data_IF_869309598192
#
_entry.id   IF_869309598192
#
_cell.length_a   1.000
_cell.length_b   1.000
_cell.length_c   1.000
_cell.angle_alpha   90.00
_cell.angle_beta   90.00
_cell.angle_gamma   90.00
#
_symmetry.space_group_name_H-M   'P 1'
#
loop_
_entity.id
_entity.type
_entity.pdbx_description
1 polymer ?
#
# COMPACT_ATOMS: atom_id res chain seq x y z
N UNK A 1 19.82 -4.11 5.39
CA UNK A 1 18.36 -4.01 5.58
C UNK A 1 17.83 -5.36 5.12
N UNK A 2 17.14 -5.89 5.43
CA UNK A 2 16.19 -6.71 4.59
C UNK A 2 15.85 -6.71 3.31
N UNK A 3 16.08 -7.25 2.17
CA UNK A 3 15.16 -6.45 0.88
C UNK A 3 13.42 -6.45 1.31
N UNK A 4 13.20 -5.08 0.93
CA UNK A 4 11.83 -4.56 0.90
C UNK A 4 11.12 -4.10 2.22
N UNK A 5 12.02 -4.09 3.65
CA UNK A 5 11.76 -3.27 4.66
C UNK A 5 12.06 -1.98 5.11
N UNK A 6 11.99 -1.52 3.76
CA UNK A 6 12.13 0.30 3.87
C UNK A 6 11.25 1.01 3.98
N UNK A 7 9.83 0.51 3.68
CA UNK A 7 8.79 0.90 4.15
C UNK A 7 8.21 1.04 5.58
N UNK A 8 8.23 -0.10 6.39
CA UNK A 8 8.54 0.18 7.58
C UNK A 8 9.18 1.13 8.45
N UNK A 9 10.60 1.46 7.97
CA UNK A 9 11.23 2.59 8.46
C UNK A 9 9.98 3.61 8.03
N UNK A 10 9.67 4.42 6.55
CA UNK A 10 9.04 5.26 6.43
C UNK A 10 7.75 5.45 6.78
N UNK A 11 7.14 4.51 7.04
CA UNK A 11 6.02 4.37 8.27
C UNK A 11 6.08 4.95 9.38
N UNK A 12 7.20 4.54 10.03
CA UNK A 12 7.57 4.51 11.53
C UNK A 12 7.92 5.98 11.55
N UNK A 13 8.19 6.74 10.66
CA UNK A 13 8.55 8.17 10.80
C UNK A 13 7.63 8.89 10.49
N UNK A 14 6.60 8.24 9.46
CA UNK A 14 5.40 9.28 9.46
C UNK A 14 4.45 9.45 10.45
N UNK A 15 4.52 7.94 11.28
CA UNK A 15 3.84 8.13 12.33
C UNK A 15 4.01 9.19 13.42
N UNK A 16 5.09 8.98 13.71
CA UNK A 16 5.88 9.93 14.80
C UNK A 16 5.75 11.03 14.54
N UNK A 17 6.50 11.91 13.02
CA UNK A 17 5.68 12.97 12.51
C UNK A 17 3.76 13.17 12.32
N UNK A 18 3.42 12.83 12.50
CA UNK A 18 1.41 12.47 12.71
C UNK A 18 1.82 13.16 14.21
N UNK A 19 2.24 12.42 14.50
CA UNK A 19 1.77 12.12 16.20
C UNK A 19 2.14 13.52 16.99
N UNK A 20 3.56 13.60 16.36
CA UNK A 20 4.06 15.35 16.95
C UNK A 20 3.54 16.67 16.19
N UNK A 21 3.06 16.60 14.63
CA UNK A 21 2.27 17.55 14.31
C UNK A 21 1.12 17.86 14.58
N UNK A 22 0.24 16.77 14.71
CA UNK A 22 -0.65 16.96 15.41
C UNK A 22 -0.79 17.64 17.00
N UNK A 23 0.27 16.88 17.76
CA UNK A 23 -0.09 16.99 19.06
C UNK A 23 -0.15 18.93 19.41
N UNK A 24 0.83 19.27 18.74
CA UNK A 24 1.17 21.00 18.59
C UNK A 24 0.41 21.94 17.78
N UNK A 25 -0.42 21.11 16.74
CA UNK A 25 -0.97 22.10 16.12
C UNK A 25 -2.63 22.16 16.80
N UNK A 26 -2.98 23.82 16.21
CA UNK A 26 -3.93 24.37 16.74
C UNK A 26 -5.15 23.67 16.42
N UNK A 27 -5.15 23.08 14.82
CA UNK A 27 -6.52 22.83 14.29
C UNK A 27 -6.23 21.17 13.44
N UNK A 28 -7.44 20.95 13.50
CA UNK A 28 -6.72 19.93 12.40
C UNK A 28 -6.30 20.63 11.11
N UNK A 29 -6.65 21.08 10.20
CA UNK A 29 -6.72 21.73 9.47
C UNK A 29 -4.98 22.22 9.29
N UNK A 30 -4.77 22.89 10.19
CA UNK A 30 -3.25 23.75 10.30
C UNK A 30 -2.13 22.42 10.36
N UNK A 31 -3.11 21.19 11.28
CA UNK A 31 -1.67 20.43 11.63
C UNK A 31 -2.13 19.38 10.02
N UNK A 32 -2.50 19.13 9.28
CA UNK A 32 -2.65 18.69 7.60
C UNK A 32 -1.90 19.62 6.68
N UNK A 33 -1.99 21.09 7.23
CA UNK A 33 -1.32 22.16 6.18
C UNK A 33 0.48 21.53 6.80
N UNK A 34 0.66 21.63 7.81
CA UNK A 34 2.26 21.69 8.33
C UNK A 34 2.81 19.96 8.21
N UNK A 35 1.49 19.39 8.32
CA UNK A 35 2.05 17.97 7.47
C UNK A 35 2.44 17.59 6.04
N UNK A 36 1.79 18.33 5.32
CA UNK A 36 2.02 18.30 3.81
C UNK A 36 3.04 18.87 3.59
N UNK A 37 3.37 20.03 3.96
CA UNK A 37 4.72 20.46 4.14
C UNK A 37 5.69 19.63 4.39
N UNK A 38 6.10 18.96 5.51
CA UNK A 38 6.86 18.02 6.18
C UNK A 38 7.27 17.24 4.73
N UNK A 39 5.90 16.61 4.38
CA UNK A 39 6.31 15.61 3.32
C UNK A 39 6.89 16.12 2.07
N UNK A 40 6.18 17.20 1.72
CA UNK A 40 7.08 17.56 0.20
C UNK A 40 8.69 17.70 0.63
N UNK A 41 9.49 18.58 2.40
CA UNK A 41 10.47 18.53 2.42
C UNK A 41 11.05 16.57 2.48
N UNK A 42 10.41 16.17 3.25
CA UNK A 42 10.38 14.70 2.73
C UNK A 42 11.24 14.48 1.72
N UNK A 43 10.20 14.46 0.87
CA UNK A 43 10.34 14.10 -0.55
C UNK A 43 11.20 14.35 -1.45
N UNK A 44 11.54 16.16 -0.88
CA UNK A 44 12.98 16.41 -1.88
C UNK A 44 13.97 15.87 -1.02
N UNK A 45 14.30 15.86 0.24
CA UNK A 45 15.29 14.66 0.89
C UNK A 45 15.46 13.08 -0.03
N UNK A 46 14.65 12.89 0.32
CA UNK A 46 14.55 11.14 -0.45
C UNK A 46 15.01 11.34 -1.21
N UNK A 47 14.52 12.54 -2.53
CA UNK A 47 15.30 12.09 -3.77
C UNK A 47 16.45 12.46 -4.30
N UNK A 48 16.96 13.82 -2.87
CA UNK A 48 18.52 13.69 -2.97
C UNK A 48 19.68 12.38 -2.50
N UNK A 49 19.14 11.91 -1.33
CA UNK A 49 19.84 10.80 -0.73
C UNK A 49 19.41 9.18 -1.43
N UNK A 50 17.97 9.02 -1.33
CA UNK A 50 17.80 7.78 -2.21
C UNK A 50 17.86 7.11 -3.00
N UNK A 51 16.83 8.29 -3.91
CA UNK A 51 16.64 7.53 -5.72
C UNK A 51 15.39 6.90 -5.94
N UNK A 52 15.05 6.56 -4.68
CA UNK A 52 14.30 5.83 -5.04
C UNK A 52 12.20 5.98 -5.16
N UNK A 53 12.05 5.87 -6.42
CA UNK A 53 10.44 6.21 -6.83
C UNK A 53 9.65 5.42 -5.63
N UNK A 54 9.87 4.67 -5.17
CA UNK A 54 8.63 4.34 -4.03
C UNK A 54 8.24 4.88 -2.81
N UNK A 55 9.47 5.13 -2.41
CA UNK A 55 9.43 6.41 -1.13
C UNK A 55 8.40 7.58 -1.66
N UNK A 56 8.60 8.05 -2.97
CA UNK A 56 7.59 9.53 -3.60
C UNK A 56 6.17 8.53 -3.22
N UNK A 57 5.88 7.27 -3.59
CA UNK A 57 4.70 6.91 -4.12
C UNK A 57 3.77 6.50 -2.30
N UNK A 58 4.89 6.02 -1.34
CA UNK A 58 4.27 5.46 -0.11
C UNK A 58 4.21 6.59 0.61
N UNK A 59 4.84 7.62 0.54
CA UNK A 59 5.26 9.09 1.42
C UNK A 59 3.84 9.75 0.68
N UNK A 60 3.37 9.54 -0.51
CA UNK A 60 1.93 10.51 -0.98
C UNK A 60 0.87 10.06 -0.53
N UNK A 61 0.38 8.91 -0.69
CA UNK A 61 -0.78 7.92 0.27
C UNK A 61 -0.97 8.30 1.52
N UNK A 62 0.15 8.71 2.75
CA UNK A 62 0.11 8.73 3.88
C UNK A 62 -0.81 9.97 3.68
N UNK A 63 -0.47 11.23 2.86
CA UNK A 63 -0.99 12.62 2.89
C UNK A 63 -2.41 12.41 2.37
N UNK A 64 -2.36 11.81 1.18
CA UNK A 64 -4.28 11.71 0.80
C UNK A 64 -4.79 10.83 1.94
N UNK A 65 -4.39 9.85 2.86
CA UNK A 65 -5.31 9.17 3.60
C UNK A 65 -5.55 10.07 4.51
N UNK A 66 -4.73 11.19 4.81
CA UNK A 66 -5.20 12.17 6.20
C UNK A 66 -5.81 13.08 5.69
N UNK A 67 -5.75 13.77 4.42
CA UNK A 67 -6.82 14.70 3.44
C UNK A 67 -8.23 13.92 3.65
N UNK A 68 -8.17 12.56 3.17
CA UNK A 68 -8.93 11.93 3.01
C UNK A 68 -10.16 11.71 4.37
N UNK A 69 -9.65 11.31 5.46
CA UNK A 69 -9.89 11.05 6.56
C UNK A 69 -10.50 12.49 7.90
N UNK A 70 -10.26 14.02 6.86
CA UNK A 70 -10.73 14.99 6.83
C UNK A 70 -12.10 14.98 6.39
N UNK A 71 -12.07 14.82 4.86
CA UNK A 71 -13.23 14.88 4.02
C UNK A 71 -14.19 13.62 4.28
N UNK A 72 -14.21 12.68 4.82
CA UNK A 72 -14.84 11.32 4.81
C UNK A 72 -16.76 11.16 4.52
N UNK A 73 -16.97 12.93 5.43
CA UNK A 73 -18.29 12.86 5.33
C UNK A 73 -18.70 13.17 3.51
N UNK A 74 -18.10 14.47 2.83
CA UNK A 74 -18.12 14.92 1.74
C UNK A 74 -17.86 13.56 0.61
N UNK A 75 -16.81 12.78 0.61
CA UNK A 75 -16.40 12.16 -0.31
C UNK A 75 -17.67 11.23 0.09
N UNK A 76 -17.80 10.53 0.96
CA UNK A 76 -19.13 9.65 1.32
C UNK A 76 -20.29 9.85 0.83
N UNK A 77 -20.87 11.38 0.60
CA UNK A 77 -21.90 11.91 0.09
C UNK A 77 -21.86 11.78 -1.15
N UNK A 78 -20.51 12.31 -1.99
CA UNK A 78 -20.00 12.47 -3.27
C UNK A 78 -20.30 11.08 -3.83
N UNK A 79 -19.50 9.67 -3.09
CA UNK A 79 -19.76 8.42 -3.85
C UNK A 79 -21.20 7.41 -3.56
N UNK A 80 -21.94 8.15 -2.87
CA UNK A 80 -23.61 7.96 -2.79
C UNK A 80 -24.17 7.79 -3.79
N UNK A 81 -23.60 8.85 -4.94
CA UNK A 81 -24.28 9.82 -5.68
C UNK A 81 -23.80 8.88 -7.13
N UNK A 82 -22.78 8.29 -7.11
CA UNK A 82 -22.19 7.76 -8.46
C UNK A 82 -22.83 6.30 -8.55
N UNK A 83 -23.08 6.23 -9.49
CA UNK A 83 -23.57 4.93 -10.46
C UNK A 83 -22.08 4.17 -10.82
N UNK A 84 -21.86 2.91 -9.54
CA UNK A 84 -20.90 2.32 -9.39
C UNK A 84 -20.63 1.60 -10.69
N UNK A 85 -21.95 0.76 -11.47
CA UNK A 85 -21.73 0.20 -12.58
C UNK A 85 -21.48 0.72 -13.64
N UNK A 86 -22.04 2.20 -13.96
CA UNK A 86 -21.38 3.07 -14.72
C UNK A 86 -20.21 3.74 -14.68
N UNK A 87 -19.17 3.67 -13.59
CA UNK A 87 -17.84 3.71 -13.23
C UNK A 87 -17.28 2.68 -13.41
N UNK A 88 -17.44 1.39 -13.47
CA UNK A 88 -16.88 0.16 -13.56
C UNK A 88 -16.51 -0.11 -14.90
N UNK A 89 -17.76 0.58 -15.62
CA UNK A 89 -17.84 0.64 -17.25
C UNK A 89 -16.92 1.18 -17.77
N UNK A 90 -16.97 2.23 -17.40
CA UNK A 90 -16.13 3.60 -17.91
C UNK A 90 -14.58 3.66 -17.27
N UNK A 91 -14.21 2.68 -16.11
CA UNK A 91 -13.49 2.46 -15.65
C UNK A 91 -12.46 1.44 -16.57
N UNK A 92 -13.05 0.32 -16.57
CA UNK A 92 -12.84 -0.99 -17.83
C UNK A 92 -13.05 -0.67 -19.22
N UNK A 93 -13.38 0.54 -19.96
CA UNK A 93 -12.96 0.94 -21.04
C UNK A 93 -11.87 1.81 -21.09
N UNK A 94 -11.42 2.90 -20.04
CA UNK A 94 -10.28 3.36 -20.19
C UNK A 94 -9.17 2.44 -20.11
N UNK A 95 -9.01 1.03 -19.16
CA UNK A 95 -8.18 0.40 -18.80
C UNK A 95 -8.21 -0.27 -20.33
N UNK A 96 -9.24 -0.97 -20.85
CA UNK A 96 -8.95 -1.71 -22.05
C UNK A 96 -8.31 -0.59 -23.17
N UNK A 97 -8.93 0.67 -23.49
CA UNK A 97 -7.99 1.51 -24.15
C UNK A 97 -7.04 1.44 -24.30
N UNK A 98 -6.38 2.00 -22.76
CA UNK A 98 -4.71 2.03 -22.37
C UNK A 98 -4.19 1.14 -22.93
N UNK A 99 -4.45 -0.15 -22.63
CA UNK A 99 -3.49 -1.23 -22.78
C UNK A 99 -3.50 -1.69 -24.32
N UNK A 100 -4.57 -1.36 -25.39
CA UNK A 100 -4.43 -0.94 -26.59
C UNK A 100 -3.31 -0.07 -27.14
N UNK A 101 -3.62 1.24 -26.17
CA UNK A 101 -1.95 2.22 -26.83
C UNK A 101 -0.69 1.74 -26.25
N UNK A 102 -0.69 1.21 -24.66
CA UNK A 102 0.49 0.87 -24.57
C UNK A 102 1.41 -0.31 -25.39
N UNK A 103 0.25 -1.31 -26.53
CA UNK A 103 0.46 -2.53 -26.99
C UNK A 103 1.40 -1.54 -27.96
N UNK A 104 0.28 -1.15 -28.76
CA UNK A 104 0.69 0.15 -30.25
C UNK A 104 1.69 1.09 -30.25
N UNK A 105 1.94 1.37 -29.42
CA UNK A 105 2.58 2.83 -29.65
C UNK A 105 4.16 3.26 -28.90
N UNK A 106 4.56 2.34 -28.28
CA UNK A 106 6.08 2.03 -27.71
C UNK A 106 6.27 3.56 -27.40
N UNK A 107 5.64 4.08 -26.77
CA UNK A 107 5.68 5.95 -26.00
C UNK A 107 6.97 5.59 -25.56
N UNK A 108 7.88 6.29 -25.99
CA UNK A 108 9.49 6.98 -25.82
C UNK A 108 9.16 8.36 -24.98
N UNK A 109 9.72 8.59 -23.97
CA UNK A 109 10.02 10.19 -23.34
C UNK A 109 8.81 10.96 -22.77
N UNK A 110 8.85 11.81 -22.21
CA UNK A 110 7.79 12.09 -20.97
C UNK A 110 6.49 12.31 -21.08
N UNK A 111 6.05 10.94 -22.44
CA UNK A 111 5.09 10.47 -22.27
C UNK A 111 4.73 9.20 -21.17
N UNK A 112 5.57 8.88 -21.74
CA UNK A 112 5.66 7.46 -20.63
C UNK A 112 5.61 7.53 -19.28
N UNK A 113 6.63 9.00 -18.42
CA UNK A 113 6.06 9.28 -17.64
C UNK A 113 4.45 9.21 -17.04
N UNK A 114 3.39 9.90 -17.88
CA UNK A 114 2.35 9.96 -17.65
C UNK A 114 1.42 8.53 -17.93
N UNK A 115 1.91 7.82 -18.45
CA UNK A 115 1.64 6.44 -18.42
C UNK A 115 2.08 5.76 -17.74
N UNK A 116 2.72 5.26 -17.04
CA UNK A 116 3.98 5.02 -15.93
C UNK A 116 2.97 5.53 -14.43
N UNK A 117 2.62 6.01 -14.80
CA UNK A 117 1.71 6.75 -13.11
C UNK A 117 0.05 6.74 -13.81
N UNK A 118 -0.61 6.61 -14.51
CA UNK A 118 -1.69 6.54 -15.03
C UNK A 118 -2.29 5.01 -14.96
N UNK A 119 -1.87 4.23 -15.33
CA UNK A 119 -2.07 2.66 -15.71
C UNK A 119 -2.35 1.92 -14.27
N UNK A 120 -1.30 2.54 -13.19
CA UNK A 120 -1.36 1.63 -11.53
C UNK A 120 -2.79 2.25 -11.15
N UNK A 121 -2.79 3.53 -11.08
CA UNK A 121 -4.21 4.17 -10.94
C UNK A 121 -5.43 3.77 -11.15
N UNK A 122 -5.57 3.63 -12.26
CA UNK A 122 -6.79 3.22 -13.44
C UNK A 122 -6.90 1.86 -12.97
N UNK A 123 -6.12 0.92 -13.01
CA UNK A 123 -5.74 -0.67 -12.70
C UNK A 123 -6.50 -0.57 -11.32
N UNK A 124 -5.77 0.00 -10.64
CA UNK A 124 -6.42 0.20 -8.84
C UNK A 124 -7.69 0.42 -8.69
N UNK A 125 -8.39 1.32 -9.56
CA UNK A 125 -9.67 1.82 -9.24
C UNK A 125 -10.73 1.03 -10.07
N UNK A 126 -10.10 0.23 -10.92
CA UNK A 126 -10.61 -0.61 -12.10
C UNK A 126 -10.87 -2.02 -10.81
N UNK A 127 -9.67 -2.63 -10.23
CA UNK A 127 -9.75 -3.47 -9.82
C UNK A 127 -10.56 -3.52 -8.19
N UNK A 128 -10.52 -2.33 -7.87
CA UNK A 128 -11.34 -1.69 -6.33
C UNK A 128 -13.01 -2.14 -6.95
N UNK A 129 -13.30 -1.61 -7.81
CA UNK A 129 -14.50 -1.13 -8.48
C UNK A 129 -15.18 -2.98 -9.16
N UNK A 130 -13.97 -3.86 -9.40
CA UNK A 130 -14.28 -4.88 -10.10
C UNK A 130 -14.70 -5.67 -8.62
N UNK A 131 -13.79 -5.58 -7.58
CA UNK A 131 -13.94 -6.25 -6.36
C UNK A 131 -15.32 -6.04 -5.11
N UNK A 132 -15.35 -4.92 -5.63
CA UNK A 132 -16.70 -4.29 -4.84
C UNK A 132 -18.13 -4.74 -5.19
N UNK A 133 -17.58 -5.67 -6.40
CA UNK A 133 -19.14 -6.16 -6.86
C UNK A 133 -18.91 -7.60 -6.18
N UNK A 134 -18.57 -8.10 -5.99
CA UNK A 134 -18.33 -9.51 -4.95
C UNK A 134 -18.18 -9.03 -3.66
N UNK A 135 -19.15 -9.96 -2.77
CA UNK A 135 -18.73 -9.51 -1.30
C UNK A 135 -18.43 -10.76 -1.19
N UNK A 136 -16.79 -9.71 -0.45
CA UNK A 136 -15.88 -10.78 -0.17
C UNK A 136 -15.71 -10.72 1.60
N UNK A 137 -16.99 -10.81 2.36
CA UNK A 137 -17.19 -10.92 3.67
C UNK A 137 -16.90 -12.42 3.85
N UNK A 138 -15.89 -12.91 2.77
CA UNK A 138 -15.66 -14.53 3.30
C UNK A 138 -14.32 -14.84 4.15
N UNK A 139 -14.80 -15.64 5.16
CA UNK A 139 -13.55 -15.58 6.89
C UNK A 139 -12.56 -16.01 5.92
N UNK A 140 -12.11 -15.98 5.16
CA UNK A 140 -10.65 -16.26 4.63
C UNK A 140 -10.01 -14.70 4.07
N UNK A 141 -11.04 -14.20 4.08
CA UNK A 141 -10.02 -12.57 3.88
C UNK A 141 -10.13 -12.16 5.04
N UNK A 142 -11.02 -12.32 5.87
CA UNK A 142 -10.63 -12.02 7.30
C UNK A 142 -9.57 -12.45 7.57
N UNK A 143 -9.11 -13.65 7.70
CA UNK A 143 -7.95 -14.50 8.53
C UNK A 143 -6.74 -14.12 7.61
N UNK A 144 -6.32 -13.67 6.19
CA UNK A 144 -5.78 -13.09 5.63
C UNK A 144 -5.17 -11.47 6.26
N UNK A 145 -6.60 -10.90 6.32
CA UNK A 145 -6.24 -9.36 6.97
C UNK A 145 -5.74 -9.31 8.43
N UNK A 146 -5.91 -10.43 9.23
CA UNK A 146 -5.34 -10.19 10.91
C UNK A 146 -4.04 -10.78 10.76
N UNK A 147 -3.51 -11.46 9.96
CA UNK A 147 -2.04 -11.67 9.59
C UNK A 147 -1.22 -10.76 8.24
N UNK A 148 -1.63 -9.98 8.03
CA UNK A 148 -1.67 -8.76 6.22
C UNK A 148 -0.09 -8.63 7.10
N UNK A 149 0.14 -8.04 7.98
CA UNK A 149 1.37 -7.13 8.36
C UNK A 149 2.27 -8.04 8.46
N UNK A 150 2.23 -9.79 8.97
CA UNK A 150 3.54 -10.72 9.46
C UNK A 150 3.48 -10.77 7.71
N UNK A 151 2.57 -11.03 6.79
CA UNK A 151 3.02 -11.18 5.37
C UNK A 151 4.05 -10.17 4.72
N UNK A 152 3.97 -9.09 4.70
CA UNK A 152 4.06 -7.71 4.21
C UNK A 152 5.79 -7.97 4.93
N UNK A 153 6.07 -8.33 6.18
CA UNK A 153 7.33 -8.14 6.65
C UNK A 153 8.07 -9.48 6.27
N UNK A 154 7.40 -10.59 5.70
CA UNK A 154 8.49 -11.80 5.83
C UNK A 154 9.05 -11.86 4.48
N UNK A 155 7.92 -11.40 3.49
CA UNK A 155 7.94 -11.39 2.11
C UNK A 155 9.17 -11.54 1.04
N UNK A 156 9.67 -10.67 2.08
CA UNK A 156 11.17 -10.07 1.42
C UNK A 156 12.05 -11.17 1.75
N UNK A 157 12.15 -12.01 2.83
CA UNK A 157 13.05 -12.61 3.55
C UNK A 157 12.42 -14.35 2.95
N UNK A 158 11.64 -14.44 2.47
CA UNK A 158 11.20 -15.66 1.82
C UNK A 158 11.63 -15.86 0.80
N UNK A 159 11.30 -14.86 -0.07
CA UNK A 159 11.90 -14.29 -1.60
C UNK A 159 13.27 -14.94 -2.01
N UNK A 160 14.05 -14.16 -0.54
CA UNK A 160 15.12 -14.16 -0.88
C UNK A 160 15.69 -15.35 -0.56
N UNK A 161 15.13 -16.47 0.36
CA UNK A 161 15.49 -17.65 0.98
C UNK A 161 15.44 -18.42 -0.74
N UNK A 162 13.95 -18.70 -1.22
CA UNK A 162 13.68 -19.55 -2.02
C UNK A 162 14.41 -19.38 -3.71
N UNK A 163 15.02 -17.78 -3.87
CA UNK A 163 16.06 -17.54 -4.80
C UNK A 163 17.40 -17.65 -4.99
N UNK A 164 17.49 -17.39 -3.73
CA UNK A 164 19.06 -17.33 -3.30
C UNK A 164 19.74 -17.85 -2.98
N UNK A 165 19.00 -19.08 -1.65
CA UNK A 165 19.58 -20.40 -0.99
C UNK A 165 19.01 -21.26 -1.86
N UNK A 166 17.72 -21.60 -2.24
CA UNK A 166 17.25 -22.48 -2.66
C UNK A 166 17.25 -22.93 -4.35
N UNK A 167 17.40 -21.77 -5.07
CA UNK A 167 17.66 -21.67 -6.51
C UNK A 167 16.91 -21.98 -6.88
N UNK A 168 15.40 -21.61 -6.70
CA UNK A 168 14.12 -21.67 -7.80
C UNK A 168 14.29 -21.18 -8.66
N UNK A 169 14.57 -21.88 -10.03
CA UNK A 169 14.19 -20.83 -11.26
C UNK A 169 13.21 -21.02 -11.76
N UNK A 170 12.43 -22.19 -11.45
CA UNK A 170 10.64 -22.21 -12.08
C UNK A 170 9.82 -20.80 -11.27
N UNK A 171 9.51 -20.11 -12.20
CA UNK A 171 8.54 -18.95 -11.66
C UNK A 171 7.38 -19.47 -10.98
N UNK A 172 6.77 -20.83 -11.43
CA UNK A 172 5.23 -21.12 -11.12
C UNK A 172 5.73 -21.94 -9.91
N UNK A 173 6.65 -22.29 -9.58
CA UNK A 173 7.03 -23.23 -8.39
C UNK A 173 7.13 -22.63 -7.07
N UNK A 174 8.26 -21.48 -7.55
CA UNK A 174 8.76 -19.93 -6.64
C UNK A 174 7.28 -19.74 -6.44
N UNK A 175 6.26 -19.01 -7.03
CA UNK A 175 5.00 -18.34 -6.16
C UNK A 175 4.59 -19.06 -5.65
N UNK A 176 4.17 -20.65 -5.75
CA UNK A 176 3.37 -21.37 -4.67
C UNK A 176 3.84 -21.93 -3.89
N UNK A 177 5.79 -21.95 -3.21
CA UNK A 177 6.27 -22.16 -2.56
C UNK A 177 6.55 -20.95 -1.40
N UNK A 178 6.33 -19.97 -2.35
CA UNK A 178 6.78 -18.49 -1.53
C UNK A 178 5.08 -18.18 -0.70
N UNK A 179 4.02 -18.56 -1.75
CA UNK A 179 2.55 -18.40 -1.01
C UNK A 179 2.01 -18.93 0.34
N UNK A 180 2.95 -20.20 0.03
CA UNK A 180 2.63 -21.25 1.41
C UNK A 180 3.49 -21.04 2.57
N UNK A 181 4.73 -20.79 2.12
CA UNK A 181 5.63 -20.63 3.15
C UNK A 181 5.49 -19.11 3.95
N UNK A 182 5.14 -18.07 3.40
CA UNK A 182 4.57 -16.65 3.56
C UNK A 182 3.85 -16.66 4.60
N UNK A 183 2.53 -17.63 4.47
CA UNK A 183 1.62 -17.96 4.98
C UNK A 183 1.95 -18.61 6.30
N UNK A 184 2.21 -19.65 5.92
CA UNK A 184 2.77 -20.64 7.57
C UNK A 184 3.48 -19.81 8.40
N UNK A 185 4.66 -18.76 8.20
CA UNK A 185 5.66 -17.99 9.23
C UNK A 185 4.67 -16.81 9.36
N UNK A 186 3.70 -16.45 8.83
CA UNK A 186 3.00 -15.19 8.94
C UNK A 186 2.05 -15.60 10.64
N UNK A 187 1.47 -17.04 10.54
CA UNK A 187 0.44 -17.36 11.41
C UNK A 187 1.38 -17.47 12.76
N UNK A 188 2.27 -18.16 12.15
CA UNK A 188 3.40 -18.64 13.78
C UNK A 188 3.92 -16.98 14.17
N UNK A 189 4.23 -16.18 13.25
CA UNK A 189 4.86 -15.21 14.26
C UNK A 189 3.67 -14.43 14.56
N UNK A 190 2.75 -14.58 14.18
CA UNK A 190 1.37 -13.24 14.56
C UNK A 190 0.83 -14.23 15.96
N UNK A 191 1.16 -15.48 16.12
CA UNK A 191 0.34 -16.22 17.08
C UNK A 191 1.57 -16.07 18.20
N UNK A 192 3.09 -15.60 18.05
CA UNK A 192 3.88 -15.27 19.15
C UNK A 192 3.94 -14.31 19.91
N UNK A 193 3.22 -13.19 18.56
CA UNK A 193 3.53 -11.91 18.67
C UNK A 193 2.10 -11.76 19.86
N UNK A 194 0.85 -12.49 19.72
CA UNK A 194 -0.02 -12.08 20.63
C UNK A 194 0.48 -12.65 22.32
N UNK A 195 1.55 -14.21 22.15
CA UNK A 195 1.53 -14.84 23.43
C UNK A 195 1.92 -13.51 24.01
N UNK A 196 3.18 -13.20 23.58
CA UNK A 196 4.15 -12.08 24.16
C UNK A 196 3.65 -10.83 24.66
N UNK A 197 2.93 -10.60 24.07
CA UNK A 197 2.29 -9.27 24.14
C UNK A 197 1.08 -9.43 25.16
N UNK A 198 0.39 -10.20 25.56
CA UNK A 198 -0.39 -10.67 26.45
C UNK A 198 0.11 -10.76 27.84
N UNK A 199 1.37 -10.76 28.06
CA UNK A 199 1.92 -10.87 29.05
C UNK A 199 2.68 -9.98 29.16
N UNK A 200 2.69 -9.24 27.81
CA UNK A 200 3.93 -7.64 28.38
C UNK A 200 2.28 -6.85 29.13
N UNK A 201 1.31 -6.50 28.50
CA UNK A 201 0.22 -5.99 29.19
C UNK A 201 -0.35 -5.87 30.71
N UNK A 202 -0.24 -7.54 30.69
CA UNK A 202 -0.12 -8.32 32.24
C UNK A 202 0.85 -7.45 33.30
N UNK A 203 1.82 -7.33 32.86
CA UNK A 203 3.28 -6.90 33.37
C UNK A 203 3.26 -4.88 33.62
N UNK A 204 2.48 -4.16 32.70
CA UNK A 204 2.24 -3.43 32.78
C UNK A 204 0.93 -2.66 33.52
N UNK A 205 0.31 -3.08 34.44
CA UNK A 205 -0.88 -2.67 34.92
C UNK A 205 -0.75 -3.07 36.52
#
# INVERSE_FOLDING_TARGET
MVSYSWYVAVILIFYLAFYIIFKFSRNIKHGILIFLIFNLIYMIIAKIIVQQRYIFWSSYCFSLGLIYSYKIKDINLFIKNINYKLLFLVATIIFILYLILNFKLNFNGPLETLYTLGLPAIFTIWFLLFFSIFNFGNKFNEFLGKISYEIYLLQGLVFTLLKSYFHIENDLIFIIFSLIIITILSIIINYVYKLVFSKLIIFLK
#
